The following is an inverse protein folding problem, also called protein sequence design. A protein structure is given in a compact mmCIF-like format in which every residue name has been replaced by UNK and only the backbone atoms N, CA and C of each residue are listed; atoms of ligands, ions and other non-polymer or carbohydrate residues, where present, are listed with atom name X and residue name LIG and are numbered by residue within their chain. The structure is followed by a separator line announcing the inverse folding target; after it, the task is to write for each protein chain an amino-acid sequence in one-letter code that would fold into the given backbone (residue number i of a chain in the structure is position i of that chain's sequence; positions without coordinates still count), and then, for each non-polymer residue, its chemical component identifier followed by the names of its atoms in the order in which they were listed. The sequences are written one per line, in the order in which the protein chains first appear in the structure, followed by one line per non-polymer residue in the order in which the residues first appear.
data_IF_254139306322
#
_entry.id   IF_254139306322
#
_cell.length_a   1.000
_cell.length_b   1.000
_cell.length_c   1.000
_cell.angle_alpha   90.00
_cell.angle_beta   90.00
_cell.angle_gamma   90.00
#
_symmetry.space_group_name_H-M   'P 1'
#
loop_
_entity.id
_entity.type
_entity.pdbx_description
1 polymer ?
#
# COMPACT_ATOMS: atom_id res chain seq x y z
N UNK A 1 -11.82 23.89 0.93
CA UNK A 1 -12.05 22.44 2.04
C UNK A 1 -10.50 22.62 2.84
N UNK A 2 -10.38 22.18 3.65
CA UNK A 2 -9.58 22.23 4.49
C UNK A 2 -8.61 20.40 4.56
N UNK A 3 -7.38 20.28 3.77
CA UNK A 3 -6.36 19.41 3.66
C UNK A 3 -6.09 19.05 4.39
N UNK A 4 -5.99 17.28 4.55
CA UNK A 4 -4.69 16.83 5.51
C UNK A 4 -3.41 17.24 4.38
N UNK A 5 -2.17 17.30 4.62
CA UNK A 5 -1.09 17.77 3.81
C UNK A 5 -0.07 16.60 4.23
N UNK A 6 -0.19 15.56 3.58
CA UNK A 6 1.34 14.85 3.67
C UNK A 6 2.04 14.68 2.95
N UNK A 7 2.50 15.67 2.71
CA UNK A 7 3.73 15.38 1.57
C UNK A 7 4.69 15.74 2.33
N UNK A 8 5.29 15.56 3.49
CA UNK A 8 6.05 15.42 4.04
C UNK A 8 6.41 13.95 5.36
N UNK A 9 6.03 12.83 4.52
CA UNK A 9 6.08 11.44 5.63
C UNK A 9 6.40 11.57 7.14
N UNK A 10 7.40 12.57 7.92
CA UNK A 10 7.43 12.52 8.96
C UNK A 10 7.09 13.94 9.84
N UNK A 11 6.00 14.74 9.00
CA UNK A 11 5.24 15.76 9.81
C UNK A 11 4.38 16.40 8.24
N UNK A 12 2.91 15.46 8.84
CA UNK A 12 1.88 15.78 8.45
C UNK A 12 1.47 17.13 9.06
N UNK A 13 0.53 18.21 8.33
CA UNK A 13 0.11 19.46 8.36
C UNK A 13 -1.45 19.54 8.39
N UNK A 14 -2.22 20.31 9.13
CA UNK A 14 -3.77 19.57 9.06
C UNK A 14 -3.79 21.39 9.80
N UNK A 15 -4.40 21.74 8.90
CA UNK A 15 -4.49 23.56 9.07
C UNK A 15 -5.96 24.13 9.01
N UNK A 16 -6.24 25.07 9.83
CA UNK A 16 -7.49 25.64 9.79
C UNK A 16 -7.28 26.94 10.08
N UNK A 17 -8.69 27.48 10.42
CA UNK A 17 -8.80 29.13 10.35
C UNK A 17 -8.38 29.09 11.88
N UNK A 18 -8.35 28.12 13.25
CA UNK A 18 -8.44 28.28 14.48
C UNK A 18 -6.92 27.55 15.21
N UNK A 19 -6.88 26.70 14.33
CA UNK A 19 -5.52 25.66 14.91
C UNK A 19 -4.84 25.36 13.66
N UNK A 20 -3.74 25.19 13.91
CA UNK A 20 -2.49 24.65 13.32
C UNK A 20 -1.89 23.07 14.05
N UNK A 21 -2.17 21.94 13.43
CA UNK A 21 -1.78 20.88 13.78
C UNK A 21 -0.94 20.27 12.87
N UNK A 22 0.14 19.75 13.84
CA UNK A 22 1.02 18.74 13.07
C UNK A 22 1.13 17.43 13.59
N UNK A 23 1.29 16.47 12.67
CA UNK A 23 1.90 15.11 13.11
C UNK A 23 2.80 14.75 13.21
N UNK A 24 3.83 14.79 14.09
CA UNK A 24 5.33 14.53 14.14
C UNK A 24 5.57 13.06 14.03
N UNK A 25 6.44 12.82 12.71
CA UNK A 25 6.71 11.24 12.56
C UNK A 25 5.39 10.50 11.92
N UNK A 26 4.53 10.78 11.04
CA UNK A 26 3.46 10.63 10.53
C UNK A 26 2.63 9.57 11.16
N UNK A 27 2.19 8.91 10.35
CA UNK A 27 1.39 7.61 11.19
C UNK A 27 2.09 6.32 10.67
N UNK A 28 1.64 4.96 11.91
CA UNK A 28 1.56 3.94 11.33
C UNK A 28 0.81 3.23 10.50
N UNK A 29 0.75 2.48 9.23
CA UNK A 29 -0.12 2.16 8.28
C UNK A 29 -0.60 0.63 8.80
N UNK A 30 -0.01 0.17 9.75
CA UNK A 30 -0.10 -1.06 10.23
C UNK A 30 -1.17 -1.20 11.41
N UNK A 31 -1.80 -2.27 12.16
CA UNK A 31 -2.42 -2.00 13.65
C UNK A 31 -3.60 -0.83 12.84
N UNK A 32 -5.14 -1.43 12.21
CA UNK A 32 -5.79 -0.47 12.13
C UNK A 32 -6.84 0.03 13.05
N UNK A 33 -6.45 -1.06 14.15
CA UNK A 33 -7.54 -1.27 15.39
C UNK A 33 -6.83 0.63 16.49
N UNK A 34 -5.86 0.92 16.36
CA UNK A 34 -5.47 2.26 16.53
C UNK A 34 -4.88 2.80 16.11
N UNK A 35 -4.61 4.32 16.52
CA UNK A 35 -4.76 5.61 15.84
C UNK A 35 -3.23 6.48 16.60
N UNK A 36 -2.40 6.27 17.10
CA UNK A 36 -1.40 6.71 18.02
C UNK A 36 -0.29 7.47 17.26
N UNK A 37 -0.47 8.44 17.85
CA UNK A 37 0.29 9.88 17.28
C UNK A 37 0.87 10.59 18.07
N UNK A 38 1.81 11.63 17.60
CA UNK A 38 2.51 12.87 18.11
C UNK A 38 1.93 14.11 17.53
N UNK A 39 1.30 15.00 18.10
CA UNK A 39 0.32 16.07 18.22
C UNK A 39 1.31 16.95 18.10
N UNK A 40 1.81 18.46 17.62
CA UNK A 40 2.37 19.62 17.57
C UNK A 40 0.64 20.63 17.32
N UNK A 41 -0.14 21.45 18.58
CA UNK A 41 -0.84 21.72 18.21
C UNK A 41 -0.80 23.51 18.96
N UNK A 42 -0.96 24.18 17.92
CA UNK A 42 -1.02 25.38 18.29
C UNK A 42 -2.02 26.51 17.17
N UNK A 43 -2.45 27.55 17.64
CA UNK A 43 -3.12 28.88 16.95
C UNK A 43 -2.14 28.94 15.68
N UNK A 44 -2.66 29.44 14.33
CA UNK A 44 -2.07 29.81 13.42
C UNK A 44 -1.14 30.93 13.82
N UNK A 45 0.22 31.29 13.05
CA UNK A 45 1.11 31.92 13.98
C UNK A 45 1.31 32.54 14.91
N UNK A 46 1.17 31.47 15.87
CA UNK A 46 1.73 31.39 17.80
C UNK A 46 2.45 30.56 17.67
N UNK A 47 3.33 31.46 18.84
CA UNK A 47 4.30 30.72 19.40
C UNK A 47 4.23 29.63 20.32
N UNK A 48 3.00 29.76 21.08
CA UNK A 48 2.39 28.84 21.96
C UNK A 48 2.31 27.20 20.96
N UNK A 49 2.99 26.19 21.74
CA UNK A 49 2.92 25.18 21.38
C UNK A 49 2.58 23.76 22.04
N UNK A 50 1.55 23.09 22.10
CA UNK A 50 1.33 21.93 22.79
C UNK A 50 1.73 21.00 22.05
N UNK A 51 2.66 19.85 22.62
CA UNK A 51 3.13 18.37 22.21
C UNK A 51 2.69 17.74 23.02
N UNK A 52 1.87 16.61 22.18
CA UNK A 52 1.29 15.91 23.19
C UNK A 52 0.96 14.53 22.43
N UNK A 53 1.32 13.25 22.81
CA UNK A 53 1.16 11.84 22.53
C UNK A 53 -0.14 11.19 22.86
N UNK A 54 -1.06 10.82 22.26
CA UNK A 54 -2.37 10.09 22.16
C UNK A 54 -2.60 9.28 21.14
N UNK A 55 -3.45 8.36 21.08
CA UNK A 55 -4.33 7.30 20.53
C UNK A 55 -5.25 8.55 20.56
N UNK A 56 -5.60 8.41 18.85
CA UNK A 56 -7.24 9.17 18.44
C UNK A 56 -8.12 8.30 18.80
N UNK A 57 -8.14 7.19 18.82
CA UNK A 57 -9.47 5.97 19.01
C UNK A 57 -9.58 5.94 20.49
N UNK A 58 -9.13 6.64 21.24
CA UNK A 58 -9.39 6.71 23.00
C UNK A 58 -10.29 7.83 23.17
N UNK A 59 -11.42 7.81 23.05
CA UNK A 59 -12.73 8.82 23.47
C UNK A 59 -11.87 9.41 24.93
N UNK A 60 -12.04 9.16 26.25
CA UNK A 60 -11.80 9.22 26.89
C UNK A 60 -10.24 10.31 27.20
N UNK A 61 -9.26 9.44 26.54
CA UNK A 61 -8.01 10.35 26.32
C UNK A 61 -8.05 12.19 25.57
N UNK A 62 -9.26 11.50 24.39
CA UNK A 62 -9.14 12.84 23.50
C UNK A 62 -9.95 13.76 24.09
N UNK A 63 -10.72 13.67 25.05
CA UNK A 63 -11.52 14.53 25.61
C UNK A 63 -11.00 15.11 27.13
N UNK A 64 -9.70 14.31 27.16
CA UNK A 64 -9.08 15.13 28.38
C UNK A 64 -8.19 15.97 27.48
N UNK A 65 -7.39 15.45 26.59
CA UNK A 65 -6.73 16.09 25.36
C UNK A 65 -7.55 17.63 25.06
N UNK A 66 -8.54 17.73 24.99
CA UNK A 66 -9.46 18.70 24.31
C UNK A 66 -9.34 19.98 25.12
N UNK A 67 -9.60 19.46 26.54
CA UNK A 67 -9.99 20.55 27.77
C UNK A 67 -8.18 20.90 27.78
N UNK A 68 -7.13 19.90 27.42
CA UNK A 68 -5.63 20.49 27.99
C UNK A 68 -5.27 21.81 26.83
N UNK A 69 -5.89 21.25 25.65
CA UNK A 69 -6.29 22.51 24.74
C UNK A 69 -6.24 23.95 24.65
N UNK A 70 -8.14 23.60 25.12
CA UNK A 70 -8.57 24.33 25.45
C UNK A 70 -8.05 25.87 26.36
N UNK A 71 -7.32 25.39 27.15
CA UNK A 71 -6.96 25.95 28.68
C UNK A 71 -5.63 26.38 28.08
N UNK A 72 -4.63 25.51 27.34
CA UNK A 72 -3.65 25.95 26.98
C UNK A 72 -3.64 26.90 25.88
N UNK A 73 -4.06 27.01 24.71
CA UNK A 73 -4.15 27.38 23.36
C UNK A 73 -5.48 28.26 23.69
N UNK A 74 -6.00 28.56 24.52
CA UNK A 74 -7.07 29.34 24.37
C UNK A 74 -8.21 29.38 23.41
N UNK A 75 -8.35 28.21 22.93
CA UNK A 75 -9.58 27.73 22.15
C UNK A 75 -10.69 27.02 22.99
N UNK A 76 -12.28 27.35 21.98
CA UNK A 76 -13.13 26.58 22.35
C UNK A 76 -13.20 25.20 22.52
N UNK A 77 -13.32 24.74 23.63
CA UNK A 77 -13.74 23.23 23.20
C UNK A 77 -14.25 22.32 22.42
N UNK A 78 -15.67 22.86 22.21
CA UNK A 78 -16.43 22.54 20.57
C UNK A 78 -15.63 22.48 19.69
N UNK A 79 -14.92 23.60 19.09
CA UNK A 79 -13.83 24.07 18.04
C UNK A 79 -12.95 22.69 18.01
N UNK A 80 -12.03 22.57 19.25
CA UNK A 80 -11.15 21.58 19.29
C UNK A 80 -11.52 20.31 18.78
N UNK A 81 -13.28 19.92 19.50
CA UNK A 81 -12.97 18.66 19.19
C UNK A 81 -13.49 18.28 18.12
N UNK A 82 -14.27 19.28 17.28
CA UNK A 82 -14.47 19.47 15.89
C UNK A 82 -12.98 18.96 15.21
N UNK A 83 -12.38 20.21 15.18
CA UNK A 83 -10.72 20.04 14.69
C UNK A 83 -10.32 18.72 14.51
N UNK A 84 -10.37 17.92 16.34
CA UNK A 84 -9.38 16.72 16.02
C UNK A 84 -10.18 15.62 15.61
N UNK A 85 -11.82 15.53 15.90
CA UNK A 85 -12.51 14.83 14.68
C UNK A 85 -12.83 14.36 13.24
N UNK A 86 -12.22 15.56 12.83
CA UNK A 86 -11.98 15.72 11.35
C UNK A 86 -10.38 15.16 10.80
N UNK A 87 -9.48 15.58 11.48
CA UNK A 87 -8.77 15.31 11.57
C UNK A 87 -8.07 13.49 11.63
N UNK A 88 -9.13 13.07 12.38
CA UNK A 88 -9.21 11.64 12.11
C UNK A 88 -9.33 11.17 11.22
N UNK A 89 -10.73 11.57 10.65
CA UNK A 89 -11.01 11.05 9.50
C UNK A 89 -10.41 11.25 8.38
N UNK A 90 -9.67 12.18 8.16
CA UNK A 90 -8.28 12.53 7.30
C UNK A 90 -7.40 11.69 7.50
N UNK A 91 -7.06 11.10 8.92
CA UNK A 91 -5.69 10.50 8.74
C UNK A 91 -5.84 9.13 8.53
N UNK A 92 -7.72 8.51 8.99
CA UNK A 92 -7.81 7.22 8.32
C UNK A 92 -8.26 7.11 6.67
N UNK A 93 -8.96 7.98 6.25
CA UNK A 93 -8.62 8.38 4.63
C UNK A 93 -7.36 8.19 3.89
N UNK A 94 -6.24 8.59 4.62
CA UNK A 94 -5.13 8.62 4.18
C UNK A 94 -4.55 7.22 4.30
N UNK A 95 -5.05 6.16 5.31
CA UNK A 95 -3.98 4.62 5.62
C UNK A 95 -5.24 4.05 4.44
N UNK A 96 -6.41 4.39 4.38
CA UNK A 96 -7.18 3.33 3.33
C UNK A 96 -6.12 3.52 1.94
N UNK A 97 -6.14 5.23 1.59
CA UNK A 97 -5.46 5.47 0.15
C UNK A 97 -3.70 4.57 0.35
N UNK A 98 -2.99 4.56 0.96
CA UNK A 98 -1.76 4.06 1.29
C UNK A 98 -1.45 3.01 1.12
N UNK A 99 -2.79 1.73 2.19
CA UNK A 99 -2.84 0.64 1.87
C UNK A 99 -3.31 0.45 0.52
N UNK A 100 -4.05 0.56 0.00
CA UNK A 100 -4.91 0.51 -1.34
C UNK A 100 -3.58 0.76 -2.58
N UNK A 101 -2.70 1.55 -2.49
CA UNK A 101 -1.45 2.33 -3.21
C UNK A 101 -0.24 0.80 -3.09
N UNK A 102 0.03 0.71 -2.02
CA UNK A 102 0.72 -0.46 -1.33
C UNK A 102 0.39 -2.01 -2.14
N UNK A 103 -0.99 -1.89 -2.19
CA UNK A 103 -1.75 -3.36 -2.64
C UNK A 103 -1.60 -3.38 -4.22
N UNK A 104 -1.16 -2.26 -4.58
CA UNK A 104 -1.33 -2.03 -6.33
C UNK A 104 -0.05 -1.89 -6.93
N UNK A 105 0.65 -1.81 -6.03
CA UNK A 105 2.16 -2.10 -6.05
C UNK A 105 2.40 -3.26 -6.33
N UNK A 106 2.14 -4.06 -4.88
CA UNK A 106 2.51 -5.54 -4.81
C UNK A 106 1.52 -6.58 -5.72
N UNK A 107 0.89 -5.85 -6.96
CA UNK A 107 0.21 -6.73 -7.10
C UNK A 107 1.27 -7.30 -8.61
N UNK A 108 1.47 -8.44 -8.75
CA UNK A 108 2.24 -8.52 -9.73
C UNK A 108 1.46 -9.05 -11.03
N UNK A 109 2.37 -7.79 -12.11
CA UNK A 109 1.53 -7.61 -12.82
C UNK A 109 1.76 -8.78 -14.20
N UNK A 110 0.82 -9.20 -14.12
CA UNK A 110 0.70 -10.81 -14.76
C UNK A 110 0.76 -9.92 -16.28
N UNK A 111 1.90 -10.24 -17.02
CA UNK A 111 2.19 -9.47 -18.42
C UNK A 111 1.31 -10.19 -19.06
N UNK A 112 0.14 -9.23 -19.59
CA UNK A 112 -0.65 -9.74 -20.42
C UNK A 112 -0.14 -9.99 -21.83
N UNK A 113 -0.04 -10.97 -22.81
CA UNK A 113 0.63 -10.83 -24.19
C UNK A 113 -0.44 -9.82 -24.67
N UNK A 114 0.22 -8.83 -25.54
CA UNK A 114 -1.06 -8.47 -26.66
C UNK A 114 -1.21 -9.10 -27.64
N UNK A 115 -1.75 -8.50 -28.19
CA UNK A 115 -2.71 -9.60 -29.55
C UNK A 115 -1.81 -10.21 -30.80
N UNK A 116 -0.60 -9.42 -30.84
CA UNK A 116 0.27 -10.22 -32.14
C UNK A 116 1.47 -11.01 -31.46
N UNK A 117 1.56 -10.99 -29.90
CA UNK A 117 2.29 -11.54 -29.26
C UNK A 117 1.61 -13.24 -29.06
N UNK A 118 0.28 -13.09 -28.68
CA UNK A 118 -0.64 -14.07 -28.57
C UNK A 118 -1.06 -15.22 -30.39
N UNK A 119 -0.57 -14.19 -31.12
CA UNK A 119 -1.44 -14.58 -32.51
C UNK A 119 0.49 -15.41 -32.79
N UNK A 120 1.44 -14.93 -32.36
CA UNK A 120 3.02 -15.70 -32.59
C UNK A 120 3.68 -16.58 -31.48
N UNK A 121 2.87 -16.66 -30.60
CA UNK A 121 2.51 -18.11 -29.66
C UNK A 121 1.86 -19.08 -29.99
N UNK A 122 0.10 -18.70 -30.19
CA UNK A 122 -0.77 -19.88 -31.09
C UNK A 122 0.04 -20.21 -32.29
N UNK A 123 0.73 -19.21 -33.20
CA UNK A 123 0.89 -19.96 -34.80
C UNK A 123 2.47 -21.28 -34.05
N UNK A 124 3.11 -20.44 -33.58
CA UNK A 124 4.32 -21.65 -32.57
C UNK A 124 3.98 -22.91 -31.84
N UNK A 125 2.50 -22.82 -31.52
CA UNK A 125 1.95 -23.88 -30.49
C UNK A 125 1.48 -25.06 -31.81
N UNK A 126 0.76 -24.29 -33.02
CA UNK A 126 0.15 -25.69 -33.96
C UNK A 126 1.27 -25.49 -35.17
N UNK A 127 2.38 -25.38 -34.76
CA UNK A 127 3.50 -25.70 -36.03
C UNK A 127 3.91 -27.47 -35.96
N UNK A 128 4.35 -27.47 -36.90
CA UNK A 128 4.43 -28.92 -37.12
C UNK A 128 6.27 -29.11 -36.49
N UNK A 129 6.51 -30.24 -35.76
CA UNK A 129 7.47 -30.51 -34.88
C UNK A 129 8.00 -29.17 -33.73
N UNK A 130 6.89 -29.34 -33.11
CA UNK A 130 6.32 -28.66 -31.94
C UNK A 130 7.59 -28.63 -31.11
N UNK A 131 7.82 -30.03 -30.37
CA UNK A 131 8.30 -30.46 -29.70
C UNK A 131 9.95 -30.30 -29.54
N UNK A 132 10.37 -30.72 -31.03
CA UNK A 132 11.58 -30.21 -31.44
C UNK A 132 11.66 -28.74 -31.47
N UNK A 133 11.37 -27.99 -32.18
CA UNK A 133 11.30 -26.39 -31.78
C UNK A 133 11.34 -25.94 -30.36
N UNK A 134 10.68 -26.76 -29.37
CA UNK A 134 10.56 -26.14 -28.12
C UNK A 134 12.01 -26.69 -27.21
N UNK A 135 12.51 -27.99 -27.79
CA UNK A 135 13.85 -28.62 -27.36
C UNK A 135 14.50 -27.87 -27.71
N UNK A 136 14.76 -26.65 -28.82
CA UNK A 136 15.89 -26.06 -29.11
C UNK A 136 15.89 -24.67 -28.58
N UNK A 137 14.93 -24.21 -28.25
CA UNK A 137 14.24 -22.90 -27.51
C UNK A 137 14.57 -23.36 -25.62
N UNK A 138 14.75 -24.31 -25.24
CA UNK A 138 14.80 -24.27 -23.65
C UNK A 138 16.41 -24.35 -23.99
N UNK A 139 16.78 -25.73 -25.51
CA UNK A 139 18.63 -24.77 -25.33
C UNK A 139 18.88 -23.63 -25.10
N UNK A 140 17.99 -22.50 -25.92
CA UNK A 140 18.71 -21.33 -26.14
C UNK A 140 18.54 -20.59 -25.26
N UNK A 141 17.23 -20.90 -24.11
CA UNK A 141 17.48 -20.52 -22.68
C UNK A 141 18.51 -20.58 -22.01
N UNK A 142 19.34 -21.12 -22.14
CA UNK A 142 20.49 -21.91 -20.95
C UNK A 142 20.37 -23.12 -20.64
N UNK A 143 19.15 -24.08 -20.70
CA UNK A 143 19.21 -25.37 -20.14
C UNK A 143 20.59 -26.26 -21.16
N UNK A 144 21.46 -26.20 -21.09
CA UNK A 144 22.56 -27.09 -22.09
C UNK A 144 22.53 -28.41 -21.25
N UNK A 145 22.96 -29.41 -22.28
CA UNK A 145 23.04 -31.23 -22.09
C UNK A 145 21.32 -31.53 -22.16
N UNK A 146 21.55 -32.90 -21.44
CA UNK A 146 20.16 -33.14 -21.44
C UNK A 146 19.15 -33.25 -22.18
N UNK A 147 19.28 -33.03 -23.60
CA UNK A 147 18.44 -33.28 -24.27
C UNK A 147 17.05 -33.95 -24.41
N UNK A 148 16.89 -34.56 -23.94
CA UNK A 148 15.73 -35.64 -23.36
C UNK A 148 15.32 -35.52 -22.31
N UNK A 149 16.37 -35.38 -21.36
CA UNK A 149 15.54 -34.99 -20.12
C UNK A 149 14.73 -33.52 -19.93
N UNK A 150 15.59 -32.67 -19.92
CA UNK A 150 14.89 -31.21 -20.19
C UNK A 150 13.75 -30.67 -20.86
N UNK A 151 13.43 -31.61 -22.10
CA UNK A 151 12.08 -32.02 -23.10
C UNK A 151 11.11 -32.60 -22.16
N UNK A 152 11.54 -33.69 -21.20
CA UNK A 152 10.58 -34.57 -20.66
C UNK A 152 10.32 -33.51 -19.47
N UNK A 153 11.36 -33.23 -18.75
CA UNK A 153 10.77 -32.61 -17.20
C UNK A 153 9.67 -31.18 -18.42
N UNK A 154 10.05 -30.66 -19.10
CA UNK A 154 8.81 -29.50 -19.75
C UNK A 154 7.76 -30.34 -19.90
N UNK A 155 7.54 -31.24 -20.34
CA UNK A 155 6.32 -31.90 -20.48
C UNK A 155 5.82 -32.71 -18.81
N UNK A 156 6.48 -32.55 -18.08
CA UNK A 156 5.73 -33.04 -17.03
C UNK A 156 5.21 -32.23 -16.02
N UNK A 157 6.37 -30.67 -15.98
CA UNK A 157 5.70 -29.65 -15.79
C UNK A 157 4.46 -29.09 -16.21
N UNK A 158 4.17 -28.87 -17.68
CA UNK A 158 3.18 -28.56 -18.13
C UNK A 158 1.97 -29.31 -18.18
N UNK A 159 1.87 -30.87 -17.75
CA UNK A 159 0.95 -31.55 -17.61
C UNK A 159 0.16 -31.61 -16.89
N UNK A 160 0.73 -30.80 -15.65
CA UNK A 160 -0.39 -30.09 -14.08
C UNK A 160 -1.41 -29.64 -15.10
N UNK A 161 -1.50 -28.63 -16.11
CA UNK A 161 -2.79 -28.04 -16.64
C UNK A 161 -3.75 -28.83 -17.60
N UNK A 162 -3.32 -30.27 -17.88
CA UNK A 162 -4.24 -31.21 -18.42
C UNK A 162 -5.05 -31.97 -17.43
N UNK A 163 -6.12 -32.82 -17.81
CA UNK A 163 -7.00 -33.95 -16.74
C UNK A 163 -5.97 -34.80 -16.63
N UNK A 164 -5.21 -35.49 -16.86
CA UNK A 164 -4.03 -36.53 -16.32
C UNK A 164 -2.32 -35.86 -16.56
N UNK A 165 -2.19 -35.33 -15.00
CA UNK A 165 -1.19 -34.98 -15.03
C UNK A 165 0.10 -36.33 -14.97
N UNK A 166 1.24 -35.73 -15.81
CA UNK A 166 2.48 -36.85 -15.27
C UNK A 166 3.43 -36.40 -14.48
N UNK A 167 3.85 -37.60 -13.95
CA UNK A 167 4.55 -37.74 -12.99
C UNK A 167 5.95 -38.26 -13.40
N UNK A 168 7.31 -38.04 -12.40
CA UNK A 168 8.12 -38.40 -12.68
C UNK A 168 8.93 -39.13 -11.22
N UNK A 169 9.13 -40.14 -10.99
CA UNK A 169 9.81 -41.22 -10.34
C UNK A 169 11.47 -41.10 -10.76
#
# INVERSE_FOLDING_TARGET
MITLNTTNPNNYSYITKDLEIHILGGIKLNNLDRMRVTMSVQKPKSINVLRHSIDLYNDNMVEKFVRKIAERIEIGTSITRKTLQELTSALEQYRIDELEAANKANEISVKKLSETEEQAAVKFLKSKDLLKKTNELIGKSGVIGEETNRLLMYLIFTSRKTNNPLHCI
#
